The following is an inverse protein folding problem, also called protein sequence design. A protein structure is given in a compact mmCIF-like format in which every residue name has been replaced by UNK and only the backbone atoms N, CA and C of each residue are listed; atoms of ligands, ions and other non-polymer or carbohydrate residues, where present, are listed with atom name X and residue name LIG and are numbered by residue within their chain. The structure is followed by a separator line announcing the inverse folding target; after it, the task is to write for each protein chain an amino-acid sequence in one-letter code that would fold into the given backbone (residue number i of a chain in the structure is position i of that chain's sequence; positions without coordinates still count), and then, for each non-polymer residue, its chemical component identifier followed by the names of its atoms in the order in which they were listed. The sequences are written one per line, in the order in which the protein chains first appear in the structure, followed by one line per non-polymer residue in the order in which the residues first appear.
data_IF_131773772220
#
_entry.id   IF_131773772220
#
_cell.length_a   1.000
_cell.length_b   1.000
_cell.length_c   1.000
_cell.angle_alpha   90.00
_cell.angle_beta   90.00
_cell.angle_gamma   90.00
#
_symmetry.space_group_name_H-M   'P 1'
#
loop_
_entity.id
_entity.type
_entity.pdbx_description
1 polymer ?
#
# COMPACT_ATOMS: atom_id res chain seq x y z
N UNK A 1 52.72 21.20 -33.51
CA UNK A 1 52.10 19.97 -32.58
C UNK A 1 50.98 21.71 -31.75
N UNK A 2 49.82 21.55 -33.02
CA UNK A 2 49.05 23.01 -32.78
C UNK A 2 47.47 22.71 -33.01
N UNK A 3 46.72 21.38 -32.85
CA UNK A 3 45.42 21.56 -32.72
C UNK A 3 45.10 20.87 -31.61
N UNK A 4 45.96 20.72 -30.23
CA UNK A 4 45.28 21.07 -28.92
C UNK A 4 44.72 21.96 -28.14
N UNK A 5 45.26 23.37 -28.68
CA UNK A 5 44.99 24.88 -28.58
C UNK A 5 43.46 25.04 -28.98
N UNK A 6 43.14 24.23 -30.02
CA UNK A 6 41.58 24.75 -30.25
C UNK A 6 40.36 24.06 -29.60
N UNK A 7 40.56 22.87 -28.94
CA UNK A 7 39.83 22.54 -28.08
C UNK A 7 39.42 23.23 -26.60
N UNK A 8 40.37 23.36 -26.33
CA UNK A 8 40.41 24.37 -25.13
C UNK A 8 39.58 25.81 -24.89
N UNK A 9 39.70 26.37 -25.65
CA UNK A 9 38.92 27.66 -26.28
C UNK A 9 37.84 27.26 -26.60
N UNK A 10 37.18 26.34 -27.15
CA UNK A 10 35.90 26.16 -27.33
C UNK A 10 34.41 25.56 -26.21
N UNK A 11 35.98 25.68 -24.98
CA UNK A 11 35.27 24.80 -23.94
C UNK A 11 34.92 26.31 -22.99
N UNK A 12 35.28 27.03 -22.95
CA UNK A 12 35.80 28.32 -21.86
C UNK A 12 34.86 29.67 -22.61
N UNK A 13 34.35 29.11 -23.84
CA UNK A 13 33.04 30.36 -24.92
C UNK A 13 31.40 29.42 -24.29
N UNK A 14 31.51 28.27 -23.61
CA UNK A 14 30.18 28.11 -23.53
C UNK A 14 29.93 28.54 -21.95
N UNK A 15 31.37 28.76 -20.93
CA UNK A 15 30.63 29.04 -19.61
C UNK A 15 30.14 30.23 -19.00
N UNK A 16 30.17 31.54 -20.05
CA UNK A 16 29.81 33.19 -19.85
C UNK A 16 28.59 33.28 -20.34
N UNK A 17 27.78 32.51 -20.52
CA UNK A 17 26.59 32.81 -20.83
C UNK A 17 25.32 32.71 -20.15
N UNK A 18 25.37 32.63 -19.19
CA UNK A 18 24.33 32.58 -17.81
C UNK A 18 24.91 33.36 -16.56
N UNK A 19 24.90 34.78 -16.10
CA UNK A 19 24.98 35.22 -14.90
C UNK A 19 23.82 36.38 -15.30
N UNK A 20 22.56 36.44 -14.26
CA UNK A 20 21.97 37.47 -14.48
C UNK A 20 22.31 38.32 -13.67
N UNK A 21 22.53 39.87 -13.98
CA UNK A 21 22.63 40.91 -13.41
C UNK A 21 22.36 41.11 -11.89
N UNK A 22 22.84 41.57 -10.58
CA UNK A 22 22.12 42.18 -9.87
C UNK A 22 23.08 43.58 -9.64
N UNK A 23 22.81 44.56 -9.22
CA UNK A 23 23.37 46.06 -9.36
C UNK A 23 24.09 46.28 -7.75
N UNK A 24 25.12 46.42 -7.56
CA UNK A 24 25.47 46.90 -6.21
C UNK A 24 25.23 48.61 -6.35
N UNK A 25 25.13 49.30 -5.17
CA UNK A 25 25.50 50.23 -4.85
C UNK A 25 25.87 50.35 -2.87
N UNK A 26 26.52 51.09 -2.59
CA UNK A 26 27.57 50.86 -1.53
C UNK A 26 27.06 51.38 -0.33
N UNK A 27 26.95 51.77 0.90
CA UNK A 27 27.73 52.45 1.96
C UNK A 27 26.91 51.72 3.44
N UNK A 28 27.67 51.48 4.57
CA UNK A 28 29.31 52.09 5.20
C UNK A 28 29.95 51.50 6.03
N UNK A 29 30.60 51.45 6.53
CA UNK A 29 31.95 51.56 7.24
C UNK A 29 31.33 51.55 8.62
N UNK A 30 31.34 50.57 9.67
CA UNK A 30 32.16 50.51 10.95
C UNK A 30 32.05 48.98 11.77
N UNK A 31 33.38 48.92 12.27
CA UNK A 31 33.48 48.32 14.06
C UNK A 31 33.68 47.22 14.77
N UNK A 32 34.79 46.78 14.74
CA UNK A 32 35.16 45.21 15.80
C UNK A 32 34.04 45.14 16.73
N UNK A 33 34.38 43.79 16.85
CA UNK A 33 34.39 43.41 18.28
C UNK A 33 32.82 42.37 18.71
N UNK A 34 33.39 41.58 19.84
CA UNK A 34 31.86 40.40 19.21
C UNK A 34 31.38 39.49 20.55
N UNK A 35 30.21 38.97 20.21
CA UNK A 35 29.14 38.39 21.30
C UNK A 35 29.22 36.64 20.45
N UNK A 36 28.87 35.73 21.52
CA UNK A 36 28.55 34.89 21.16
C UNK A 36 26.51 34.53 21.27
N UNK A 37 26.05 34.25 20.37
CA UNK A 37 25.20 33.32 20.26
C UNK A 37 24.45 32.93 19.28
N UNK A 38 24.62 31.40 18.25
CA UNK A 38 23.99 31.23 17.63
C UNK A 38 22.52 30.46 17.79
N UNK A 39 21.22 30.89 17.91
CA UNK A 39 20.28 30.21 17.68
C UNK A 39 20.32 29.89 16.39
N UNK A 40 19.86 28.71 15.91
CA UNK A 40 19.51 28.38 14.69
C UNK A 40 18.49 28.60 14.79
N UNK A 41 17.51 29.58 13.80
CA UNK A 41 16.42 29.53 13.33
C UNK A 41 16.21 28.88 11.76
N UNK A 42 16.14 27.72 11.72
CA UNK A 42 15.60 27.06 10.62
C UNK A 42 14.97 27.37 9.96
N UNK A 43 14.89 27.94 8.54
CA UNK A 43 13.90 28.18 6.95
C UNK A 43 13.18 26.85 6.34
N UNK A 44 11.94 26.93 6.66
CA UNK A 44 11.39 25.93 6.22
C UNK A 44 10.62 26.27 4.91
N UNK A 45 11.00 25.96 3.31
CA UNK A 45 10.66 26.10 2.37
C UNK A 45 9.56 24.58 2.65
N UNK A 46 7.98 25.36 2.24
CA UNK A 46 7.13 24.06 2.24
C UNK A 46 6.85 23.64 0.83
N UNK A 47 6.39 22.48 0.95
CA UNK A 47 5.42 21.95 -0.13
C UNK A 47 4.64 21.08 0.76
N UNK A 48 3.21 21.58 0.46
CA UNK A 48 1.93 21.28 0.61
C UNK A 48 1.68 19.84 0.17
N UNK A 49 0.98 18.88 1.13
CA UNK A 49 0.02 18.11 0.09
C UNK A 49 -0.95 17.97 1.93
N UNK A 50 -1.47 18.63 2.07
CA UNK A 50 -2.67 18.53 2.86
C UNK A 50 -3.36 16.94 2.73
N UNK A 51 -4.18 16.27 3.92
CA UNK A 51 -5.28 15.98 4.28
C UNK A 51 -5.03 14.31 5.45
N UNK A 52 -5.75 14.66 6.61
CA UNK A 52 -6.86 14.49 7.54
C UNK A 52 -5.99 14.33 8.87
N UNK A 53 -6.77 14.36 9.84
CA UNK A 53 -7.28 15.04 10.77
C UNK A 53 -6.81 14.78 12.19
N UNK A 54 -6.69 16.12 13.10
CA UNK A 54 -6.98 15.90 14.84
C UNK A 54 -7.76 15.49 15.06
N UNK A 55 -7.58 14.44 16.55
CA UNK A 55 -7.77 14.28 17.45
C UNK A 55 -6.80 13.70 18.67
N UNK A 56 -6.26 14.84 19.50
CA UNK A 56 -6.32 15.03 20.48
C UNK A 56 -5.71 14.13 21.76
N UNK A 57 -4.70 14.77 22.49
CA UNK A 57 -4.38 14.96 23.80
C UNK A 57 -5.49 13.79 24.58
N UNK A 58 -4.16 12.77 25.55
CA UNK A 58 -4.64 12.79 26.39
C UNK A 58 -2.90 11.88 27.48
N UNK A 59 -2.33 13.08 28.42
CA UNK A 59 -1.37 12.09 29.24
C UNK A 59 -2.51 11.55 30.34
N UNK A 60 -2.04 10.38 30.21
CA UNK A 60 -2.26 9.99 31.70
C UNK A 60 -0.97 9.61 32.49
N UNK A 61 -0.97 9.99 33.54
CA UNK A 61 0.55 9.39 33.98
C UNK A 61 0.64 8.18 34.59
N UNK A 62 2.05 7.68 35.24
CA UNK A 62 1.82 6.88 36.08
C UNK A 62 1.54 6.68 36.96
N UNK A 63 1.05 5.59 37.53
CA UNK A 63 0.81 4.85 39.13
C UNK A 63 0.70 3.87 38.90
N UNK A 64 1.72 3.08 40.06
CA UNK A 64 2.00 1.47 40.50
C UNK A 64 1.08 1.61 41.32
N UNK A 65 0.21 0.02 41.15
CA UNK A 65 -0.82 -0.05 42.37
C UNK A 65 -0.40 -1.85 42.37
N UNK A 66 -0.30 -2.20 43.73
CA UNK A 66 0.08 -3.38 44.33
C UNK A 66 -1.29 -4.48 44.19
N UNK A 67 -0.44 -5.58 43.95
CA UNK A 67 -1.05 -6.92 44.11
C UNK A 67 -1.86 -6.77 45.54
N UNK A 68 -3.22 -6.81 45.67
CA UNK A 68 -4.04 -8.31 46.54
C UNK A 68 -4.79 -8.97 46.37
N UNK A 69 -4.43 -10.16 46.77
CA UNK A 69 -5.08 -11.70 46.13
C UNK A 69 -5.99 -11.78 47.43
N UNK A 70 -7.20 -11.98 46.61
CA UNK A 70 -8.48 -12.16 47.10
C UNK A 70 -8.90 -13.73 47.20
N UNK A 71 -8.83 -14.32 48.44
CA UNK A 71 -9.25 -16.15 48.59
C UNK A 71 -10.50 -16.06 48.57
N UNK A 72 -11.18 -17.61 47.60
CA UNK A 72 -12.68 -17.40 48.28
C UNK A 72 -12.76 -18.85 49.02
N UNK A 73 -12.92 -18.37 50.35
CA UNK A 73 -13.59 -19.32 51.07
C UNK A 73 -15.14 -20.45 51.09
N UNK A 74 -14.87 -21.55 50.59
CA UNK A 74 -16.21 -22.36 50.11
C UNK A 74 -15.92 -23.16 51.81
N UNK A 75 -17.32 -22.85 52.14
CA UNK A 75 -17.63 -23.61 53.65
C UNK A 75 -18.28 -24.59 53.10
N UNK A 76 -18.32 -25.66 53.80
CA UNK A 76 -18.96 -26.89 53.44
C UNK A 76 -19.57 -27.65 55.14
N UNK A 77 -21.18 -27.31 54.76
CA UNK A 77 -21.83 -27.83 56.11
C UNK A 77 -22.05 -28.91 55.83
N UNK A 78 -22.24 -30.09 57.32
CA UNK A 78 -22.37 -31.52 57.75
C UNK A 78 -23.69 -31.49 57.81
N UNK A 79 -23.92 -33.10 57.30
CA UNK A 79 -25.23 -33.47 57.82
C UNK A 79 -25.50 -33.70 59.27
N UNK A 80 -27.04 -33.26 59.64
CA UNK A 80 -27.75 -34.00 60.86
C UNK A 80 -28.70 -34.47 60.53
N UNK A 81 -29.25 -35.82 61.08
CA UNK A 81 -30.59 -36.87 61.17
C UNK A 81 -30.82 -36.45 62.06
N UNK A 82 -32.58 -36.23 61.77
CA UNK A 82 -33.07 -36.61 62.91
C UNK A 82 -34.70 -36.76 62.96
N UNK A 83 -35.21 -38.15 63.04
CA UNK A 83 -36.46 -39.15 63.36
C UNK A 83 -37.49 -38.62 63.89
N UNK A 84 -38.92 -38.83 63.66
CA UNK A 84 -39.75 -38.81 64.34
C UNK A 84 -41.06 -40.12 63.70
N UNK A 85 -41.44 -40.79 63.76
CA UNK A 85 -42.50 -41.83 63.13
C UNK A 85 -44.01 -41.51 63.50
N UNK A 86 -45.05 -41.38 62.84
CA UNK A 86 -46.12 -42.16 63.44
C UNK A 86 -47.16 -42.92 61.84
N UNK A 87 -47.84 -43.64 62.34
CA UNK A 87 -48.82 -44.88 61.37
C UNK A 87 -50.22 -44.11 61.58
N UNK A 88 -50.91 -44.17 60.17
CA UNK A 88 -52.22 -44.72 60.39
C UNK A 88 -53.12 -44.31 58.85
N UNK A 89 -53.83 -44.62 58.43
CA UNK A 89 -54.87 -44.40 57.49
C UNK A 89 -54.72 -45.15 55.96
N UNK A 90 -54.67 -46.75 56.24
CA UNK A 90 -55.00 -47.41 55.09
C UNK A 90 -56.28 -47.60 54.71
N UNK A 91 -57.58 -46.84 53.91
CA UNK A 91 -58.38 -47.12 53.75
C UNK A 91 -59.15 -45.86 52.64
N UNK A 92 -58.69 -45.03 52.11
CA UNK A 92 -59.50 -44.51 51.46
C UNK A 92 -58.80 -43.51 50.13
N UNK A 93 -57.73 -44.37 49.48
CA UNK A 93 -56.57 -43.84 48.55
C UNK A 93 -56.79 -44.39 47.73
N UNK A 94 -57.18 -45.51 46.79
CA UNK A 94 -57.45 -46.36 45.85
C UNK A 94 -58.50 -45.57 44.82
N UNK A 95 -59.01 -44.98 44.99
CA UNK A 95 -59.80 -44.13 44.60
C UNK A 95 -60.00 -42.44 44.02
N UNK A 96 -58.71 -42.24 44.53
CA UNK A 96 -58.28 -40.82 44.52
C UNK A 96 -56.68 -41.30 43.41
N UNK A 97 -56.41 -42.60 43.52
CA UNK A 97 -54.93 -42.73 43.38
C UNK A 97 -55.57 -42.54 41.45
N UNK A 98 -56.37 -43.12 40.87
CA UNK A 98 -56.81 -42.96 39.81
C UNK A 98 -57.09 -42.29 38.75
N UNK A 99 -57.63 -40.98 39.69
CA UNK A 99 -57.59 -39.50 39.00
C UNK A 99 -56.15 -38.82 39.37
N UNK A 100 -55.51 -39.09 40.70
CA UNK A 100 -54.02 -38.76 40.80
C UNK A 100 -53.09 -39.20 39.38
N UNK A 101 -53.07 -40.40 39.53
CA UNK A 101 -52.14 -41.18 38.62
C UNK A 101 -52.22 -40.58 36.93
N UNK A 102 -53.38 -39.84 36.74
CA UNK A 102 -53.45 -39.55 35.06
C UNK A 102 -52.75 -38.05 35.15
N UNK A 103 -53.17 -37.41 36.32
CA UNK A 103 -52.58 -35.98 36.78
C UNK A 103 -51.50 -35.84 37.34
N UNK A 104 -50.72 -36.79 37.78
CA UNK A 104 -49.09 -37.17 38.31
C UNK A 104 -48.45 -37.41 36.81
N UNK A 105 -48.92 -38.15 36.11
CA UNK A 105 -48.32 -38.48 34.89
C UNK A 105 -48.08 -37.42 34.06
N UNK A 106 -48.79 -36.07 34.30
CA UNK A 106 -48.69 -35.54 33.26
C UNK A 106 -47.90 -33.96 34.07
N UNK A 107 -47.69 -34.01 35.76
CA UNK A 107 -46.75 -33.39 36.43
C UNK A 107 -45.93 -34.08 36.18
N UNK A 108 -45.76 -35.20 36.02
CA UNK A 108 -43.68 -35.71 36.08
C UNK A 108 -43.22 -35.19 34.70
N UNK A 109 -44.36 -36.02 33.53
CA UNK A 109 -43.71 -35.58 32.42
C UNK A 109 -43.63 -33.78 31.99
N UNK A 110 -44.35 -32.84 33.00
CA UNK A 110 -43.63 -31.56 33.06
C UNK A 110 -42.56 -31.26 33.60
N UNK A 111 -42.00 -32.21 34.72
CA UNK A 111 -41.40 -32.06 35.52
C UNK A 111 -40.17 -32.44 34.78
N UNK A 112 -39.94 -33.67 34.12
CA UNK A 112 -39.35 -34.32 32.96
C UNK A 112 -38.51 -33.35 31.92
N UNK A 113 -39.86 -32.49 31.46
CA UNK A 113 -39.38 -31.52 29.96
C UNK A 113 -38.49 -30.89 30.92
N UNK A 114 -39.27 -30.08 32.18
CA UNK A 114 -38.44 -28.48 32.74
C UNK A 114 -37.18 -29.02 33.00
N UNK A 115 -36.71 -30.02 33.59
CA UNK A 115 -35.26 -30.84 33.87
C UNK A 115 -34.59 -31.21 32.74
N UNK A 116 -35.05 -31.20 31.46
CA UNK A 116 -34.09 -31.48 30.35
C UNK A 116 -34.13 -30.05 29.78
N UNK A 117 -34.88 -29.19 30.10
CA UNK A 117 -34.98 -27.89 29.73
C UNK A 117 -33.80 -26.92 30.50
N UNK A 118 -33.49 -27.55 31.63
CA UNK A 118 -32.30 -27.03 32.46
C UNK A 118 -31.47 -27.68 32.50
N UNK A 119 -31.10 -28.66 31.95
CA UNK A 119 -30.13 -29.59 31.21
C UNK A 119 -29.62 -29.09 30.15
N UNK A 120 -31.03 -28.43 28.94
CA UNK A 120 -29.72 -27.90 27.71
C UNK A 120 -29.73 -26.59 28.09
N UNK A 121 -30.12 -25.86 29.10
CA UNK A 121 -29.52 -24.63 29.64
C UNK A 121 -27.81 -24.83 30.58
N UNK A 122 -28.25 -25.29 31.38
CA UNK A 122 -26.53 -25.92 31.98
C UNK A 122 -25.78 -26.27 30.86
N UNK A 123 -26.51 -26.86 29.67
CA UNK A 123 -25.11 -27.33 28.53
C UNK A 123 -24.53 -25.97 27.59
N UNK A 124 -25.75 -25.04 27.68
CA UNK A 124 -25.61 -24.12 26.68
C UNK A 124 -24.20 -22.91 27.58
N UNK A 125 -25.05 -22.77 28.99
CA UNK A 125 -24.13 -22.36 29.55
C UNK A 125 -22.90 -22.19 30.00
N UNK A 126 -22.35 -23.42 30.22
CA UNK A 126 -20.78 -24.22 30.29
C UNK A 126 -20.41 -23.74 28.56
N UNK A 127 -21.11 -24.59 27.66
CA UNK A 127 -20.48 -24.05 26.08
C UNK A 127 -20.33 -22.33 26.28
N UNK A 128 -20.72 -21.56 26.90
CA UNK A 128 -20.90 -20.35 26.43
C UNK A 128 -19.47 -19.76 27.86
N UNK A 129 -19.36 -20.68 28.95
CA UNK A 129 -18.50 -20.60 29.61
C UNK A 129 -17.01 -20.70 29.01
N UNK A 130 -17.07 -21.73 28.20
CA UNK A 130 -15.40 -22.58 27.76
C UNK A 130 -15.27 -21.64 26.66
N UNK A 131 -16.47 -20.99 26.09
CA UNK A 131 -15.91 -20.05 24.77
C UNK A 131 -15.64 -18.37 25.11
N UNK A 132 -15.82 -18.06 26.34
CA UNK A 132 -15.37 -16.91 27.08
C UNK A 132 -14.32 -17.15 27.59
N UNK A 133 -13.54 -18.36 28.02
CA UNK A 133 -12.40 -18.68 28.85
C UNK A 133 -11.29 -18.92 27.33
N UNK A 134 -11.76 -19.17 26.01
CA UNK A 134 -11.13 -19.63 25.29
C UNK A 134 -10.95 -18.28 24.68
N UNK A 135 -11.54 -17.12 24.19
CA UNK A 135 -11.31 -15.65 23.75
C UNK A 135 -10.73 -14.98 24.99
N UNK A 136 -10.84 -15.02 26.24
CA UNK A 136 -9.80 -14.67 27.34
C UNK A 136 -8.53 -15.07 26.83
N UNK A 137 -8.20 -15.80 26.34
CA UNK A 137 -6.60 -16.43 26.19
C UNK A 137 -6.15 -15.57 24.78
N UNK A 138 -6.95 -15.82 24.01
CA UNK A 138 -6.72 -14.98 22.97
C UNK A 138 -6.66 -13.99 22.80
N UNK A 139 -7.44 -13.03 23.74
CA UNK A 139 -7.24 -11.58 23.88
C UNK A 139 -5.46 -11.41 24.62
N UNK A 140 -5.42 -12.30 25.83
CA UNK A 140 -3.99 -12.39 26.42
C UNK A 140 -2.72 -12.48 25.38
N UNK A 141 -3.00 -13.49 24.49
CA UNK A 141 -1.99 -13.83 23.32
C UNK A 141 -1.77 -12.47 22.55
N UNK A 142 -3.14 -11.52 22.43
CA UNK A 142 -2.67 -10.85 21.27
C UNK A 142 -2.30 -9.67 21.78
N UNK A 143 -2.69 -9.45 23.07
CA UNK A 143 -2.11 -8.21 24.06
C UNK A 143 -0.28 -8.72 23.92
N UNK A 144 0.08 -9.52 24.41
CA UNK A 144 1.09 -9.76 24.20
C UNK A 144 1.82 -9.77 23.22
N UNK A 145 1.72 -9.96 22.12
CA UNK A 145 2.17 -9.76 20.92
C UNK A 145 2.30 -8.55 20.66
N UNK A 146 1.69 -7.66 20.48
CA UNK A 146 1.20 -6.40 20.84
C UNK A 146 2.02 -5.67 20.86
N UNK A 147 2.78 -6.14 23.02
CA UNK A 147 3.20 -5.82 23.42
C UNK A 147 4.66 -5.72 22.74
N UNK A 148 5.06 -6.90 22.31
CA UNK A 148 6.30 -7.28 21.97
C UNK A 148 7.07 -6.60 20.82
N UNK A 149 5.70 -6.65 19.52
CA UNK A 149 6.00 -5.68 18.26
C UNK A 149 6.39 -3.93 18.87
N UNK A 150 5.81 -3.36 20.04
CA UNK A 150 5.74 -2.51 20.29
C UNK A 150 7.26 -2.56 21.55
N UNK A 151 8.08 -3.21 21.80
CA UNK A 151 8.93 -3.31 22.44
C UNK A 151 9.88 -3.48 21.57
N UNK A 152 10.07 -4.67 20.44
CA UNK A 152 11.01 -4.47 19.13
C UNK A 152 11.00 -3.11 18.33
N UNK A 153 9.70 -2.54 17.72
CA UNK A 153 9.91 -1.06 17.30
C UNK A 153 11.05 -0.27 18.44
N UNK A 154 10.46 -0.35 19.52
CA UNK A 154 11.34 0.75 20.17
C UNK A 154 13.11 0.39 20.48
N UNK A 155 13.33 -0.55 20.59
CA UNK A 155 14.81 -0.95 20.65
C UNK A 155 15.09 -0.83 19.02
N UNK A 156 14.81 -0.88 17.56
CA UNK A 156 15.22 -0.47 16.62
C UNK A 156 15.33 0.73 16.36
N UNK A 157 14.19 1.60 17.22
CA UNK A 157 15.09 3.31 17.49
C UNK A 157 15.74 3.72 17.85
N UNK A 158 15.83 2.92 19.32
CA UNK A 158 16.95 3.15 20.35
C UNK A 158 18.75 2.71 19.02
N UNK A 159 18.51 1.47 19.18
CA UNK A 159 19.23 1.34 18.36
C UNK A 159 19.84 2.17 17.07
N UNK A 160 19.18 2.99 16.42
CA UNK A 160 19.31 4.02 15.23
C UNK A 160 19.32 4.84 16.02
N UNK A 161 19.15 5.70 17.02
CA UNK A 161 19.42 6.76 17.11
C UNK A 161 20.68 6.22 17.98
N UNK A 162 21.49 5.36 18.70
CA UNK A 162 22.65 4.93 19.40
C UNK A 162 23.63 5.32 18.13
N UNK A 163 23.54 4.70 17.21
CA UNK A 163 24.15 4.72 15.64
C UNK A 163 24.91 6.19 15.39
N UNK A 164 23.67 6.75 15.35
CA UNK A 164 23.48 8.44 15.07
C UNK A 164 24.26 9.28 15.99
N UNK A 165 24.08 8.81 17.82
CA UNK A 165 24.83 9.72 18.42
C UNK A 165 26.70 9.29 18.09
N UNK A 166 26.77 7.97 18.00
CA UNK A 166 28.10 7.63 17.92
C UNK A 166 28.90 8.31 16.77
N UNK A 167 27.72 8.50 15.65
CA UNK A 167 28.64 9.37 14.26
C UNK A 167 28.40 10.71 14.68
N UNK A 168 27.79 11.05 15.32
CA UNK A 168 28.09 12.62 15.74
C UNK A 168 29.46 12.51 16.46
N UNK A 169 29.17 11.83 17.46
CA UNK A 169 30.96 11.37 18.32
C UNK A 169 32.35 11.71 17.68
N UNK A 170 31.84 10.88 16.80
CA UNK A 170 33.49 10.43 15.78
C UNK A 170 33.62 11.76 14.73
N UNK A 171 32.60 11.86 14.13
CA UNK A 171 32.81 13.35 13.60
C UNK A 171 32.93 14.64 14.00
N UNK A 172 32.50 15.05 15.41
CA UNK A 172 33.13 15.87 16.48
C UNK A 172 34.27 15.60 16.80
N UNK A 173 34.93 14.52 16.67
CA UNK A 173 36.82 14.20 17.23
C UNK A 173 37.46 14.50 16.05
N UNK A 174 36.97 14.00 14.87
CA UNK A 174 37.75 13.86 13.40
C UNK A 174 37.81 15.85 13.45
N UNK A 175 36.37 16.68 13.55
CA UNK A 175 36.48 18.05 13.25
C UNK A 175 37.62 18.52 14.42
N UNK A 176 37.82 18.11 15.67
CA UNK A 176 38.97 18.98 16.46
C UNK A 176 39.93 18.03 16.12
N UNK A 177 40.28 17.07 15.77
CA UNK A 177 41.89 16.59 15.03
C UNK A 177 42.08 17.89 14.19
N UNK A 178 41.28 17.88 13.58
CA UNK A 178 41.61 18.66 11.94
C UNK A 178 41.80 19.82 12.18
N UNK A 179 41.02 20.95 13.33
CA UNK A 179 41.04 21.98 13.62
C UNK A 179 42.72 22.02 14.49
N UNK A 180 42.97 20.98 15.11
CA UNK A 180 44.24 20.80 16.29
C UNK A 180 45.27 20.70 15.29
N UNK A 181 45.26 20.24 14.40
CA UNK A 181 46.46 19.67 13.25
C UNK A 181 46.56 20.72 12.60
N UNK A 182 45.59 21.74 11.79
CA UNK A 182 45.46 22.89 11.33
C UNK A 182 46.40 23.99 11.90
N UNK A 183 45.74 24.30 13.29
CA UNK A 183 46.78 25.15 14.02
C UNK A 183 48.00 24.66 14.16
N UNK A 184 48.56 23.61 14.63
CA UNK A 184 49.84 23.34 14.40
C UNK A 184 50.49 23.25 13.59
N UNK A 185 50.42 23.06 12.36
CA UNK A 185 51.31 23.85 11.06
C UNK A 185 50.84 25.63 10.37
N UNK A 186 49.66 26.13 10.99
CA UNK A 186 49.80 27.54 11.26
C UNK A 186 50.96 27.92 12.08
N UNK A 187 52.00 27.40 13.12
CA UNK A 187 52.24 27.88 14.12
C UNK A 187 53.85 27.29 13.70
N UNK A 188 53.97 26.10 12.82
CA UNK A 188 54.85 25.60 12.08
C UNK A 188 55.24 26.63 11.20
N UNK A 189 54.32 27.25 10.18
CA UNK A 189 54.23 28.24 8.91
C UNK A 189 54.93 29.53 9.84
N UNK A 190 54.33 29.46 10.83
CA UNK A 190 54.62 31.34 11.40
C UNK A 190 56.35 31.07 12.18
N UNK A 191 56.54 30.15 12.73
CA UNK A 191 58.07 30.12 12.86
C UNK A 191 58.91 29.75 12.33
N UNK A 192 58.88 28.95 10.90
CA UNK A 192 59.41 28.88 10.07
C UNK A 192 59.85 30.06 9.07
N UNK A 193 58.53 30.97 9.01
CA UNK A 193 58.41 32.13 8.35
C UNK A 193 59.45 33.10 9.47
N UNK A 194 59.34 33.21 10.19
CA UNK A 194 59.75 33.77 11.54
C UNK A 194 61.58 33.39 11.48
N UNK A 195 61.88 32.42 11.48
CA UNK A 195 63.10 31.66 11.36
C UNK A 195 64.06 32.52 9.85
N UNK A 196 62.90 32.30 9.11
CA UNK A 196 63.61 32.29 7.51
C UNK A 196 63.71 34.40 7.50
N UNK A 197 63.08 35.22 8.48
CA UNK A 197 63.26 36.69 8.55
C UNK A 197 64.42 36.85 9.32
N UNK A 198 64.63 36.04 10.40
CA UNK A 198 65.77 36.77 11.23
C UNK A 198 66.89 36.21 10.22
N UNK A 199 67.29 35.18 9.95
CA UNK A 199 68.45 34.62 8.78
C UNK A 199 68.74 35.81 7.55
N UNK A 200 67.28 36.74 7.21
CA UNK A 200 67.29 37.87 5.78
C UNK A 200 68.03 38.74 6.40
N UNK A 201 67.47 39.05 7.82
CA UNK A 201 68.35 40.42 8.36
C UNK A 201 69.75 39.85 9.53
N UNK A 202 70.20 38.82 9.60
CA UNK A 202 71.25 38.61 9.85
C UNK A 202 72.20 39.03 8.78
N UNK A 203 71.25 38.47 7.16
CA UNK A 203 72.39 38.52 6.12
C UNK A 203 72.59 40.01 5.66
N UNK A 204 71.54 40.42 6.00
CA UNK A 204 71.43 42.07 5.83
C UNK A 204 72.54 42.92 6.47
N UNK A 205 72.73 42.27 7.69
CA UNK A 205 73.73 43.03 9.03
C UNK A 205 74.95 42.37 8.38
N UNK A 206 75.27 41.62 7.71
CA UNK A 206 76.40 40.99 6.96
C UNK A 206 76.75 41.81 5.82
N UNK A 207 76.14 41.75 5.33
CA UNK A 207 76.03 42.92 3.90
C UNK A 207 75.92 44.01 4.01
N UNK A 208 76.21 44.99 4.91
CA UNK A 208 76.30 46.05 5.23
C UNK A 208 77.54 46.67 5.68
N UNK A 209 78.14 45.70 6.31
CA UNK A 209 79.84 45.76 6.41
C UNK A 209 80.57 45.75 5.03
N UNK A 210 79.98 45.21 3.57
CA UNK A 210 80.79 45.06 2.38
C UNK A 210 81.18 46.63 1.83
N UNK A 211 82.02 47.73 1.85
CA UNK A 211 82.19 48.59 1.00
C UNK A 211 82.15 48.39 -0.64
N UNK A 212 81.06 49.09 -0.85
CA UNK A 212 80.90 48.83 -2.40
C UNK A 212 81.82 49.09 -3.51
N UNK A 213 82.92 50.41 -2.61
CA UNK A 213 83.35 51.09 -3.67
C UNK A 213 84.58 50.14 -4.21
N UNK A 214 85.15 49.20 -3.49
CA UNK A 214 86.26 47.96 -3.92
C UNK A 214 85.79 46.73 -4.58
N UNK A 215 84.58 46.59 -4.73
CA UNK A 215 84.43 45.12 -5.64
C UNK A 215 84.00 45.63 -7.30
N UNK A 216 83.42 46.84 -7.36
CA UNK A 216 83.27 46.97 -8.49
C UNK A 216 84.12 47.50 -9.63
N UNK A 217 85.33 47.65 -8.94
CA UNK A 217 87.01 48.56 -9.24
C UNK A 217 87.20 47.07 -10.64
N UNK A 218 87.52 46.71 -11.63
CA UNK A 218 87.92 45.95 -12.81
C UNK A 218 89.72 45.38 -12.03
N UNK A 219 90.11 44.11 -12.30
CA UNK A 219 91.03 44.03 -12.15
C UNK A 219 92.26 44.71 -12.83
N UNK A 220 91.77 45.36 -14.07
CA UNK A 220 92.68 46.59 -15.24
C UNK A 220 92.64 47.23 -14.29
N UNK A 221 91.75 48.26 -13.63
CA UNK A 221 91.88 49.20 -12.86
C UNK A 221 92.71 49.60 -11.63
N UNK A 222 92.92 48.40 -11.05
CA UNK A 222 93.67 47.88 -9.71
C UNK A 222 95.09 48.18 -10.37
N UNK A 223 95.35 47.28 -11.20
CA UNK A 223 96.74 46.94 -11.69
C UNK A 223 97.38 48.44 -12.35
N UNK A 224 96.11 49.32 -13.35
CA UNK A 224 96.79 50.75 -13.89
C UNK A 224 96.49 51.12 -12.39
N UNK A 225 96.32 51.62 -11.51
CA UNK A 225 96.41 52.12 -9.68
C UNK A 225 97.82 51.82 -9.37
N UNK A 226 98.14 50.34 -9.45
CA UNK A 226 99.27 50.07 -9.03
C UNK A 226 100.31 50.57 -9.42
N UNK A 227 100.38 50.47 -11.19
CA UNK A 227 101.57 50.99 -11.92
C UNK A 227 101.53 52.40 -11.95
N UNK A 228 100.60 53.20 -11.60
CA UNK A 228 100.49 54.89 -11.64
C UNK A 228 100.60 55.34 -10.09
N UNK A 229 100.90 54.60 -9.12
CA UNK A 229 100.76 54.77 -7.51
C UNK A 229 102.30 55.58 -7.41
N UNK A 230 102.72 56.72 -6.97
CA UNK A 230 103.66 57.65 -6.36
C UNK A 230 104.02 57.36 -4.76
N UNK A 231 102.81 56.38 -4.39
CA UNK A 231 103.25 55.89 -3.23
C UNK A 231 103.42 54.41 -2.55
N UNK A 232 104.61 54.08 -1.77
CA UNK A 232 104.18 52.60 -1.40
C UNK A 232 103.27 51.86 -1.02
N UNK A 233 102.47 52.79 -0.14
CA UNK A 233 100.84 52.88 0.64
C UNK A 233 100.47 52.39 -0.58
N UNK A 234 100.07 53.35 -1.63
CA UNK A 234 98.90 53.02 -2.45
C UNK A 234 99.21 52.00 -2.92
N UNK A 235 100.19 51.61 -2.73
CA UNK A 235 100.84 50.09 -3.73
C UNK A 235 100.30 48.96 -3.32
N UNK A 236 100.39 49.02 -1.70
CA UNK A 236 100.08 48.00 -0.99
C UNK A 236 98.52 48.57 -0.75
N UNK A 237 97.66 49.41 -0.84
CA UNK A 237 96.35 49.27 -0.76
C UNK A 237 96.00 48.67 -2.04
N UNK A 238 95.99 48.91 -2.79
CA UNK A 238 95.24 47.86 -4.26
C UNK A 238 95.87 46.54 -4.46
N UNK A 239 97.42 46.47 -3.94
CA UNK A 239 97.46 45.03 -3.83
C UNK A 239 96.63 44.40 -2.74
N UNK A 240 96.27 44.83 -2.01
CA UNK A 240 95.92 44.01 -0.88
C UNK A 240 94.20 44.08 -1.38
N UNK A 241 93.39 44.77 -2.26
CA UNK A 241 91.91 44.51 -3.04
C UNK A 241 92.24 43.24 -3.61
N UNK A 242 93.02 43.33 -4.75
CA UNK A 242 93.49 42.18 -5.36
C UNK A 242 94.02 41.03 -4.77
N UNK A 243 94.69 40.87 -3.48
CA UNK A 243 94.95 39.45 -2.86
C UNK A 243 93.18 39.04 -2.29
N UNK A 244 92.81 40.01 -1.84
CA UNK A 244 91.29 39.37 -1.21
C UNK A 244 90.40 39.28 -2.42
N UNK A 245 90.36 39.38 -3.62
CA UNK A 245 89.56 39.22 -4.49
C UNK A 245 90.00 37.54 -4.98
N UNK A 246 91.10 37.50 -5.10
CA UNK A 246 91.77 36.08 -5.68
C UNK A 246 91.36 34.95 -4.55
N UNK A 247 91.57 35.58 -3.34
CA UNK A 247 91.26 34.58 -1.82
C UNK A 247 90.04 34.43 -2.00
N UNK A 248 88.92 35.18 -2.24
CA UNK A 248 86.99 35.05 -2.40
C UNK A 248 86.64 34.64 -3.02
N UNK A 249 87.51 34.44 -4.20
CA UNK A 249 86.91 34.06 -5.55
C UNK A 249 87.61 32.14 -5.25
N UNK A 250 88.61 32.01 -4.96
CA UNK A 250 88.92 30.64 -4.39
C UNK A 250 88.14 30.28 -3.47
N UNK A 251 87.97 30.65 -2.72
CA UNK A 251 86.83 30.29 -1.64
C UNK A 251 85.52 30.32 -2.06
N UNK A 252 84.68 31.15 -3.23
CA UNK A 252 83.84 30.50 -3.55
C UNK A 252 84.05 29.20 -4.35
N UNK A 253 84.68 29.44 -5.18
CA UNK A 253 85.43 27.72 -5.85
C UNK A 253 84.77 26.40 -5.01
N UNK A 254 85.58 26.69 -4.19
CA UNK A 254 85.52 25.49 -3.09
C UNK A 254 84.41 25.39 -2.52
N UNK A 255 83.74 26.75 -1.93
CA UNK A 255 82.38 26.34 -1.19
C UNK A 255 81.11 26.14 -2.68
N UNK A 256 81.23 26.03 -3.87
CA UNK A 256 80.29 25.49 -4.87
C UNK A 256 81.02 23.91 -5.34
N UNK A 257 82.44 23.34 -5.44
CA UNK A 257 82.55 22.39 -5.18
C UNK A 257 82.01 21.54 -3.97
N UNK A 258 82.37 21.55 -2.89
CA UNK A 258 81.57 21.81 -1.88
C UNK A 258 79.80 20.91 -1.90
N UNK A 259 79.68 22.30 -2.24
CA UNK A 259 77.77 22.09 -2.73
C UNK A 259 77.31 21.19 -3.53
N UNK A 260 78.55 21.09 -4.88
CA UNK A 260 78.03 20.00 -5.65
C UNK A 260 78.28 18.71 -4.98
N UNK A 261 79.28 18.40 -4.52
CA UNK A 261 79.89 17.22 -3.92
C UNK A 261 78.68 16.49 -2.61
N UNK A 262 78.17 17.77 -1.95
CA UNK A 262 76.97 17.25 -1.41
C UNK A 262 75.30 16.88 -1.88
N UNK A 263 75.67 17.64 -3.07
CA UNK A 263 74.15 17.44 -3.71
C UNK A 263 74.40 16.25 -3.96
N UNK A 264 75.14 15.53 -4.57
CA UNK A 264 75.55 14.65 -5.38
C UNK A 264 75.54 13.28 -4.46
N UNK A 265 75.97 13.53 -3.20
CA UNK A 265 75.83 12.26 -2.54
C UNK A 265 74.52 12.24 -1.91
N UNK A 266 73.85 13.67 -1.75
CA UNK A 266 72.24 13.69 -0.99
C UNK A 266 71.53 12.95 -2.41
N UNK A 267 71.44 12.63 -3.57
CA UNK A 267 70.86 12.22 -4.63
C UNK A 267 71.28 10.97 -4.69
N UNK A 268 72.73 10.51 -4.45
CA UNK A 268 73.07 8.65 -4.12
C UNK A 268 72.18 8.68 -3.02
N UNK A 269 71.94 9.15 -1.52
CA UNK A 269 71.87 8.54 -0.57
C UNK A 269 69.88 8.27 -0.69
N UNK A 270 69.41 9.22 -1.25
CA UNK A 270 67.85 8.91 -1.89
C UNK A 270 67.56 7.84 -2.84
N UNK A 271 68.43 7.95 -3.77
CA UNK A 271 68.32 6.94 -4.59
C UNK A 271 68.59 5.51 -3.47
N UNK A 272 69.74 5.23 -3.06
CA UNK A 272 69.67 3.82 -2.24
C UNK A 272 68.25 4.12 -1.08
N UNK A 273 67.95 4.85 -0.76
CA UNK A 273 66.61 4.84 0.23
C UNK A 273 65.56 4.21 -0.52
N UNK A 274 65.24 4.43 -1.76
CA UNK A 274 64.35 4.22 -2.80
C UNK A 274 64.48 2.74 -2.90
N UNK A 275 65.65 2.12 -3.57
CA UNK A 275 66.08 1.13 -3.73
C UNK A 275 65.89 0.11 -2.30
N UNK A 276 66.10 0.56 -1.50
CA UNK A 276 65.89 -0.44 -0.17
C UNK A 276 64.40 -0.76 0.19
N UNK A 277 63.87 0.48 0.01
CA UNK A 277 61.91 0.19 0.02
C UNK A 277 61.57 -0.52 -0.88
N UNK A 278 61.77 -0.24 -2.33
CA UNK A 278 61.40 -1.14 -3.33
C UNK A 278 61.78 -2.52 -2.81
N UNK A 279 63.15 -2.67 -2.33
CA UNK A 279 63.70 -4.11 -1.55
C UNK A 279 62.52 -4.76 -0.76
N UNK A 280 62.48 -3.53 0.08
CA UNK A 280 61.11 -4.45 1.15
C UNK A 280 59.62 -4.66 0.61
N UNK A 281 59.60 -3.77 0.12
CA UNK A 281 58.28 -4.06 -0.86
C UNK A 281 57.71 -5.57 -1.78
N UNK A 282 59.11 -5.71 -2.09
CA UNK A 282 59.34 -6.89 -3.23
C UNK A 282 59.21 -8.12 -2.15
N UNK A 283 60.26 -7.73 -1.26
CA UNK A 283 60.39 -9.07 -0.14
C UNK A 283 58.91 -9.16 0.73
N UNK A 284 57.79 -8.56 1.07
CA UNK A 284 56.65 -8.17 1.84
C UNK A 284 55.86 -9.04 0.39
N UNK A 285 56.07 -8.48 -0.93
CA UNK A 285 54.85 -8.74 -1.68
C UNK A 285 54.91 -10.58 -2.40
N UNK A 286 56.61 -10.68 -2.08
CA UNK A 286 56.54 -12.34 -2.08
C UNK A 286 56.05 -12.91 -0.75
N UNK A 287 56.42 -12.55 0.36
CA UNK A 287 56.32 -12.76 1.51
C UNK A 287 54.23 -13.33 1.67
N UNK A 288 53.66 -12.11 1.16
CA UNK A 288 52.36 -11.85 1.08
C UNK A 288 52.05 -13.32 0.22
N UNK A 289 52.49 -13.21 -1.58
CA UNK A 289 52.34 -14.45 -2.16
C UNK A 289 52.24 -15.47 -1.74
N UNK A 290 53.30 -15.90 -1.18
CA UNK A 290 53.82 -17.38 -0.24
C UNK A 290 52.75 -17.66 0.95
N UNK A 291 52.06 -16.82 1.56
CA UNK A 291 51.56 -17.35 2.42
C UNK A 291 49.92 -17.57 1.71
N UNK A 292 49.99 -16.33 0.99
CA UNK A 292 48.68 -16.53 0.27
C UNK A 292 48.69 -18.06 -0.92
N UNK A 293 49.54 -18.35 -1.25
CA UNK A 293 49.86 -19.67 -1.74
C UNK A 293 49.73 -21.05 -0.70
N UNK A 294 50.58 -20.78 0.14
CA UNK A 294 50.66 -21.61 1.53
C UNK A 294 49.14 -22.07 2.38
N UNK A 295 48.76 -20.89 2.20
CA UNK A 295 47.57 -20.99 2.82
C UNK A 295 46.27 -21.77 2.18
N UNK A 296 46.61 -23.35 1.80
CA UNK A 296 45.53 -23.83 1.07
C UNK A 296 43.74 -23.84 1.08
N UNK A 297 44.26 -23.58 2.64
CA UNK A 297 42.28 -23.10 3.59
C UNK A 297 41.66 -22.07 2.58
N UNK A 298 42.36 -20.97 2.56
CA UNK A 298 42.06 -19.35 2.05
C UNK A 298 41.25 -19.61 0.65
N UNK A 299 42.07 -20.38 -0.33
CA UNK A 299 41.65 -20.80 -1.57
C UNK A 299 40.46 -21.67 -1.98
N UNK A 300 40.32 -22.29 -0.78
CA UNK A 300 38.80 -23.20 -0.24
C UNK A 300 37.69 -22.75 -0.02
N UNK A 301 38.41 -22.04 0.77
CA UNK A 301 36.95 -21.00 1.83
C UNK A 301 36.16 -19.94 0.90
N UNK A 302 37.20 -19.51 0.01
CA UNK A 302 36.80 -18.45 -0.86
C UNK A 302 36.33 -18.89 -2.56
N UNK A 303 36.64 -20.63 -2.68
CA UNK A 303 35.93 -21.05 -3.00
C UNK A 303 34.50 -21.52 -2.72
N UNK A 304 34.95 -21.79 -1.50
CA UNK A 304 33.06 -22.93 -1.44
C UNK A 304 32.01 -21.16 -0.66
N UNK A 305 32.77 -19.86 -0.90
CA UNK A 305 32.06 -19.08 -0.25
C UNK A 305 31.32 -18.74 -1.75
N UNK A 306 31.90 -18.53 -3.14
CA UNK A 306 31.75 -18.42 -4.37
C UNK A 306 30.51 -19.79 -4.66
N UNK A 307 30.73 -21.02 -4.34
CA UNK A 307 29.61 -22.21 -4.46
C UNK A 307 28.35 -22.02 -3.35
N UNK A 308 28.98 -21.55 -2.55
CA UNK A 308 27.60 -21.28 -1.76
C UNK A 308 26.69 -19.46 -2.06
N UNK A 309 27.38 -18.61 -2.76
CA UNK A 309 26.44 -17.80 -3.25
C UNK A 309 26.01 -18.40 -5.07
N UNK A 310 26.80 -19.15 -5.35
CA UNK A 310 25.98 -19.46 -6.85
C UNK A 310 24.82 -20.48 -6.04
N UNK A 311 24.86 -21.67 -5.50
CA UNK A 311 23.82 -22.23 -5.10
C UNK A 311 22.79 -21.56 -4.54
N UNK A 312 22.99 -20.29 -3.81
CA UNK A 312 21.80 -19.48 -3.80
C UNK A 312 21.07 -18.71 -4.49
N UNK A 313 21.93 -18.45 -5.65
CA UNK A 313 21.25 -17.89 -7.30
C UNK A 313 20.46 -18.92 -7.47
N UNK A 314 20.84 -20.27 -7.52
CA UNK A 314 20.21 -21.21 -8.20
C UNK A 314 18.85 -21.68 -7.31
N UNK A 315 18.75 -21.36 -6.22
CA UNK A 315 17.49 -21.53 -5.75
C UNK A 315 17.10 -20.59 -5.81
N UNK A 316 17.18 -19.28 -5.76
CA UNK A 316 16.58 -18.04 -6.21
C UNK A 316 16.01 -18.37 -7.29
N UNK A 317 16.81 -18.31 -8.16
CA UNK A 317 15.95 -18.87 -9.39
C UNK A 317 15.25 -19.61 -9.43
N UNK A 318 15.32 -20.54 -9.03
CA UNK A 318 13.78 -21.64 -9.23
C UNK A 318 12.94 -21.32 -8.52
N UNK A 319 13.08 -20.50 -6.90
CA UNK A 319 11.44 -19.90 -6.80
C UNK A 319 11.10 -18.75 -7.36
N UNK A 320 11.81 -18.01 -8.00
CA UNK A 320 11.28 -17.20 -9.00
C UNK A 320 10.71 -17.74 -10.39
N UNK A 321 11.33 -18.95 -11.01
CA UNK A 321 10.24 -19.98 -11.60
C UNK A 321 8.95 -20.24 -11.45
N UNK A 322 9.18 -20.97 -10.51
CA UNK A 322 7.95 -21.50 -9.38
C UNK A 322 6.68 -20.61 -9.10
N UNK A 323 7.07 -19.40 -8.63
CA UNK A 323 6.36 -18.63 -8.37
C UNK A 323 5.81 -17.84 -9.85
N UNK A 324 6.78 -17.37 -10.72
CA UNK A 324 5.95 -17.23 -12.23
C UNK A 324 5.24 -18.30 -12.69
N UNK A 325 5.48 -19.47 -12.68
CA UNK A 325 4.52 -20.52 -12.96
C UNK A 325 3.23 -20.68 -11.94
N UNK A 326 2.56 -20.41 -10.97
CA UNK A 326 1.91 -20.10 -10.05
C UNK A 326 1.47 -19.12 -10.50
N UNK A 327 1.73 -17.74 -11.04
CA UNK A 327 1.10 -16.59 -11.39
C UNK A 327 0.46 -16.67 -12.64
N UNK A 328 1.20 -17.38 -13.46
CA UNK A 328 0.24 -17.86 -14.57
C UNK A 328 -0.96 -18.97 -14.57
N UNK A 329 -0.88 -19.95 -13.80
CA UNK A 329 -1.92 -20.66 -13.21
C UNK A 329 -2.99 -19.78 -12.68
N UNK A 330 -3.14 -18.74 -12.10
CA UNK A 330 -3.91 -17.82 -11.29
C UNK A 330 -4.56 -17.01 -12.41
N UNK A 331 -3.90 -16.87 -12.80
CA UNK A 331 -3.92 -15.50 -14.75
C UNK A 331 -4.64 -16.59 -15.17
N UNK A 332 -5.17 -17.84 -15.24
CA UNK A 332 -5.95 -18.76 -16.12
C UNK A 332 -7.33 -18.93 -15.28
N UNK A 333 -6.97 -19.14 -13.88
CA UNK A 333 -8.14 -18.85 -13.34
C UNK A 333 -8.64 -17.96 -13.21
N UNK A 334 -8.47 -16.86 -12.98
CA UNK A 334 -8.81 -15.55 -13.22
C UNK A 334 -9.86 -14.94 -14.70
N UNK A 335 -8.90 -15.71 -15.84
CA UNK A 335 -9.45 -15.58 -17.24
C UNK A 335 -10.90 -16.56 -17.15
N UNK A 336 -10.99 -17.27 -16.58
CA UNK A 336 -11.82 -18.79 -16.41
C UNK A 336 -13.10 -18.01 -15.96
N UNK A 337 -12.76 -17.62 -14.34
CA UNK A 337 -14.05 -16.60 -13.47
C UNK A 337 -14.46 -15.90 -14.50
N UNK A 338 -13.75 -14.99 -15.06
CA UNK A 338 -14.54 -14.13 -16.08
C UNK A 338 -15.63 -14.34 -17.17
N UNK A 339 -15.28 -15.35 -17.59
CA UNK A 339 -15.53 -16.23 -18.45
C UNK A 339 -17.22 -16.55 -18.31
N UNK A 340 -16.75 -17.17 -16.87
CA UNK A 340 -18.03 -18.10 -15.95
C UNK A 340 -19.14 -16.40 -15.59
N UNK A 341 -18.56 -15.74 -15.28
CA UNK A 341 -19.21 -14.52 -14.79
C UNK A 341 -19.99 -13.80 -16.00
N UNK A 342 -19.64 -13.69 -16.92
CA UNK A 342 -19.73 -13.34 -17.97
C UNK A 342 -21.20 -14.05 -18.71
N UNK A 343 -21.35 -15.56 -18.70
CA UNK A 343 -22.02 -16.43 -19.08
C UNK A 343 -23.27 -16.05 -18.07
N UNK A 344 -22.80 -15.98 -16.63
CA UNK A 344 -23.94 -16.41 -15.95
C UNK A 344 -24.80 -15.11 -16.20
N UNK A 345 -24.50 -13.72 -16.26
CA UNK A 345 -24.52 -12.56 -16.74
C UNK A 345 -25.45 -12.52 -17.76
N UNK A 346 -25.31 -13.12 -18.87
CA UNK A 346 -25.87 -13.64 -20.15
C UNK A 346 -27.38 -14.33 -20.05
N UNK A 347 -26.76 -15.37 -19.23
CA UNK A 347 -27.79 -16.63 -19.18
C UNK A 347 -29.50 -16.22 -17.83
N UNK A 348 -29.09 -15.38 -16.90
CA UNK A 348 -29.61 -14.20 -16.24
C UNK A 348 -30.53 -13.64 -16.70
N UNK A 349 -29.71 -12.43 -17.50
CA UNK A 349 -30.45 -11.73 -18.59
C UNK A 349 -31.37 -12.48 -19.48
N UNK A 350 -31.28 -13.38 -20.24
CA UNK A 350 -32.30 -14.61 -20.87
C UNK A 350 -33.92 -14.80 -19.98
N UNK A 351 -33.06 -15.35 -18.77
CA UNK A 351 -34.10 -15.78 -17.57
C UNK A 351 -35.18 -15.01 -17.44
N UNK A 352 -34.46 -13.66 -17.43
CA UNK A 352 -35.44 -12.21 -17.16
C UNK A 352 -36.26 -12.13 -18.64
N UNK A 353 -35.91 -12.11 -19.83
CA UNK A 353 -36.06 -12.08 -21.12
C UNK A 353 -37.70 -12.82 -21.42
N UNK A 354 -37.19 -14.23 -20.99
CA UNK A 354 -38.02 -15.46 -20.72
C UNK A 354 -39.02 -15.07 -20.13
N UNK A 355 -39.47 -14.39 -18.76
CA UNK A 355 -40.34 -13.80 -17.75
C UNK A 355 -41.32 -13.17 -18.44
N UNK A 356 -40.41 -12.20 -18.98
CA UNK A 356 -41.09 -10.87 -19.73
C UNK A 356 -41.89 -11.39 -20.57
N UNK A 357 -41.43 -12.15 -21.67
CA UNK A 357 -41.95 -12.76 -22.68
C UNK A 357 -43.47 -13.56 -22.59
N UNK A 358 -43.10 -14.55 -21.43
CA UNK A 358 -44.13 -15.17 -20.25
C UNK A 358 -45.19 -14.73 -20.01
N UNK A 359 -44.92 -13.40 -19.57
CA UNK A 359 -45.97 -12.46 -19.24
C UNK A 359 -46.91 -11.53 -20.11
N UNK A 360 -46.15 -11.65 -21.32
CA UNK A 360 -46.76 -10.98 -22.30
C UNK A 360 -47.61 -12.13 -23.23
N UNK A 361 -47.07 -13.27 -23.15
CA UNK A 361 -48.10 -14.30 -23.44
C UNK A 361 -49.02 -14.44 -22.88
N UNK A 362 -49.01 -14.94 -21.29
CA UNK A 362 -50.23 -14.56 -21.17
C UNK A 362 -50.95 -13.54 -20.93
N UNK A 363 -50.83 -12.38 -21.20
CA UNK A 363 -51.79 -11.16 -21.52
C UNK A 363 -52.86 -11.53 -22.59
N UNK A 364 -52.21 -12.18 -24.08
CA UNK A 364 -52.52 -12.56 -25.09
C UNK A 364 -53.66 -13.63 -25.18
N UNK A 365 -52.99 -14.87 -23.98
CA UNK A 365 -53.99 -15.85 -23.70
C UNK A 365 -54.69 -15.29 -23.71
N UNK A 366 -55.02 -14.32 -22.38
CA UNK A 366 -55.98 -13.93 -21.38
C UNK A 366 -57.06 -13.12 -22.34
N UNK A 367 -56.55 -12.50 -23.21
CA UNK A 367 -57.29 -11.83 -23.57
C UNK A 367 -57.80 -12.53 -25.37
N UNK A 368 -57.27 -13.43 -25.59
CA UNK A 368 -57.95 -14.44 -26.84
C UNK A 368 -59.07 -15.56 -26.16
N UNK A 369 -58.91 -16.08 -24.43
CA UNK A 369 -60.02 -16.63 -23.79
C UNK A 369 -60.82 -15.87 -23.50
N UNK A 370 -61.06 -14.35 -23.47
CA UNK A 370 -62.05 -13.48 -23.18
C UNK A 370 -62.90 -13.26 -24.65
N UNK A 371 -62.31 -12.55 -25.77
CA UNK A 371 -63.00 -13.43 -26.97
C UNK A 371 -63.71 -14.56 -27.24
N UNK A 372 -62.83 -15.90 -26.93
CA UNK A 372 -63.54 -16.86 -27.17
C UNK A 372 -64.90 -17.17 -26.30
N UNK A 373 -64.84 -16.61 -25.07
CA UNK A 373 -65.88 -16.46 -24.01
C UNK A 373 -67.08 -15.71 -24.54
N UNK A 374 -66.50 -14.40 -25.07
CA UNK A 374 -67.63 -13.87 -25.95
C UNK A 374 -68.46 -14.68 -27.07
N UNK A 375 -67.14 -15.32 -27.78
CA UNK A 375 -68.16 -15.37 -28.91
C UNK A 375 -69.02 -17.00 -28.71
N UNK A 376 -68.41 -17.57 -27.80
CA UNK A 376 -69.28 -18.53 -27.16
C UNK A 376 -70.66 -18.04 -26.57
N UNK A 377 -70.93 -17.52 -25.73
CA UNK A 377 -71.98 -16.68 -25.36
C UNK A 377 -72.79 -15.59 -26.71
N UNK A 378 -72.45 -14.97 -27.56
CA UNK A 378 -73.03 -15.45 -29.06
C UNK A 378 -73.45 -15.94 -29.92
N UNK A 379 -72.70 -16.99 -29.65
CA UNK A 379 -73.15 -18.25 -30.68
C UNK A 379 -74.19 -18.93 -29.81
N UNK A 380 -74.20 -19.36 -28.45
CA UNK A 380 -75.04 -19.57 -27.90
C UNK A 380 -76.59 -18.87 -27.96
N UNK A 381 -76.54 -17.34 -28.03
CA UNK A 381 -77.60 -16.29 -28.29
C UNK A 381 -78.35 -16.61 -29.74
N UNK A 382 -77.14 -16.89 -30.55
CA UNK A 382 -78.04 -16.93 -31.91
C UNK A 382 -78.37 -18.62 -32.25
N UNK A 383 -77.76 -19.42 -31.32
CA UNK A 383 -78.68 -20.87 -31.50
C UNK A 383 -80.03 -20.47 -30.82
N UNK A 384 -80.24 -19.64 -29.85
CA UNK A 384 -81.30 -19.75 -29.19
C UNK A 384 -82.39 -18.72 -29.76
N UNK A 385 -82.16 -18.11 -30.43
CA UNK A 385 -82.76 -16.89 -31.98
C UNK A 385 -83.29 -17.71 -32.47
N UNK A 386 -82.49 -19.21 -33.18
CA UNK A 386 -82.48 -19.54 -34.15
C UNK A 386 -83.95 -20.53 -34.00
N UNK A 387 -83.76 -21.32 -32.71
CA UNK A 387 -85.06 -22.38 -32.10
C UNK A 387 -86.17 -21.40 -31.69
N UNK A 388 -86.39 -20.13 -31.22
CA UNK A 388 -87.13 -19.42 -30.92
C UNK A 388 -88.48 -19.07 -32.36
N UNK A 389 -87.35 -18.74 -33.70
CA UNK A 389 -87.81 -18.16 -34.65
C UNK A 389 -88.24 -19.83 -35.73
N UNK A 390 -87.32 -21.05 -35.04
CA UNK A 390 -88.14 -22.11 -35.48
C UNK A 390 -89.28 -22.67 -35.21
N UNK A 391 -89.54 -22.15 -34.06
CA UNK A 391 -91.10 -21.94 -32.95
C UNK A 391 -91.72 -21.43 -33.62
N UNK A 392 -91.62 -20.42 -33.81
CA UNK A 392 -92.89 -19.07 -34.63
C UNK A 392 -93.36 -19.45 -35.67
N UNK A 393 -91.94 -19.86 -36.90
CA UNK A 393 -92.88 -20.53 -37.99
C UNK A 393 -93.34 -21.77 -37.79
N UNK A 394 -93.55 -22.55 -36.48
CA UNK A 394 -94.23 -23.68 -36.80
C UNK A 394 -95.81 -23.50 -35.44
N UNK A 395 -95.82 -22.47 -35.31
CA UNK A 395 -96.74 -22.28 -34.55
C UNK A 395 -97.51 -21.28 -35.71
N UNK A 396 -97.03 -20.71 -36.52
CA UNK A 396 -98.03 -20.11 -37.95
C UNK A 396 -97.97 -21.21 -38.50
N UNK A 397 -97.57 -22.06 -38.58
CA UNK A 397 -98.21 -22.98 -40.08
C UNK A 397 -99.44 -23.69 -39.40
N UNK A 398 -98.96 -23.86 -38.02
CA UNK A 398 -100.03 -24.95 -37.38
C UNK A 398 -101.38 -23.63 -37.37
N UNK A 399 -101.31 -22.29 -36.60
CA UNK A 399 -102.52 -21.06 -36.73
C UNK A 399 -102.86 -21.07 -38.57
N UNK A 400 -102.19 -20.72 -39.93
CA UNK A 400 -102.58 -21.17 -40.84
C UNK A 400 -103.60 -22.04 -41.63
N UNK A 401 -103.16 -23.80 -40.83
CA UNK A 401 -103.66 -24.75 -40.79
C UNK A 401 -104.83 -24.71 -40.36
N UNK A 402 -105.10 -24.18 -38.67
CA UNK A 402 -106.58 -23.86 -38.44
C UNK A 402 -106.86 -23.15 -38.92
N UNK A 403 -106.85 -21.66 -39.60
CA UNK A 403 -107.61 -21.05 -40.11
C UNK A 403 -108.08 -21.74 -41.33
N UNK A 404 -107.31 -22.51 -42.38
CA UNK A 404 -107.88 -23.18 -43.16
C UNK A 404 -109.02 -24.16 -43.03
N UNK A 405 -108.93 -24.97 -41.53
CA UNK A 405 -109.98 -25.68 -41.74
C UNK A 405 -111.52 -25.24 -40.83
N UNK A 406 -111.03 -23.75 -40.49
CA UNK A 406 -112.09 -22.82 -40.17
C UNK A 406 -112.48 -22.27 -41.19
N UNK A 407 -111.74 -21.41 -42.18
CA UNK A 407 -112.55 -21.44 -43.94
C UNK A 407 -113.26 -22.89 -44.62
N UNK A 408 -112.98 -23.60 -44.38
CA UNK A 408 -113.64 -25.24 -45.25
C UNK A 408 -114.71 -25.65 -44.36
N UNK A 409 -114.69 -25.30 -42.84
CA UNK A 409 -116.09 -25.85 -41.92
C UNK A 409 -117.04 -24.41 -41.94
N UNK A 410 -116.89 -23.42 -42.50
CA UNK A 410 -117.35 -22.56 -42.57
C UNK A 410 -118.20 -22.61 -44.14
N UNK A 411 -117.48 -22.89 -44.93
CA UNK A 411 -117.91 -22.86 -46.34
C UNK A 411 -118.76 -24.39 -46.35
N UNK A 412 -118.50 -25.55 -45.75
CA UNK A 412 -119.61 -26.44 -45.87
C UNK A 412 -121.20 -26.12 -45.01
N UNK A 413 -120.32 -25.14 -43.71
CA UNK A 413 -121.96 -24.37 -43.19
C UNK A 413 -122.97 -23.48 -44.46
N UNK A 414 -121.84 -23.05 -45.54
CA UNK A 414 -122.84 -22.00 -46.08
C UNK A 414 -123.70 -23.20 -46.78
N UNK A 415 -122.67 -23.96 -47.40
CA UNK A 415 -123.24 -25.12 -48.92
C UNK A 415 -124.46 -25.68 -47.82
N UNK A 416 -124.85 -25.96 -46.53
CA UNK A 416 -125.67 -26.47 -45.40
C UNK A 416 -126.74 -25.33 -45.65
N UNK A 417 -126.72 -23.93 -45.45
CA UNK A 417 -127.29 -23.01 -45.44
C UNK A 417 -128.09 -22.93 -47.10
N UNK A 418 -127.61 -22.87 -47.94
CA UNK A 418 -127.55 -22.74 -49.32
C UNK A 418 -128.56 -23.52 -49.58
N UNK A 419 -128.64 -25.19 -49.27
CA UNK A 419 -129.49 -26.33 -49.42
C UNK A 419 -130.68 -26.15 -48.66
N UNK A 420 -130.44 -25.79 -47.19
CA UNK A 420 -131.63 -25.17 -46.28
C UNK A 420 -132.34 -24.09 -46.83
N UNK A 421 -131.50 -23.22 -47.87
CA UNK A 421 -132.58 -22.02 -48.07
C UNK A 421 -133.40 -22.62 -49.52
N UNK A 422 -132.60 -23.59 -50.22
CA UNK A 422 -133.52 -24.05 -51.73
C UNK A 422 -134.43 -25.24 -50.75
N UNK A 423 -134.21 -25.87 -49.75
CA UNK A 423 -135.23 -26.76 -49.07
C UNK A 423 -136.68 -25.58 -48.98
N UNK A 424 -136.65 -24.46 -48.32
CA UNK A 424 -137.21 -23.47 -47.88
C UNK A 424 -137.98 -22.89 -49.06
N UNK A 425 -137.28 -22.91 -49.54
CA UNK A 425 -137.83 -22.22 -51.31
C UNK A 425 -139.24 -23.31 -51.85
N UNK A 426 -138.58 -24.77 -51.90
CA UNK A 426 -138.93 -25.59 -52.55
C UNK A 426 -140.25 -25.60 -51.89
N UNK A 427 -140.22 -26.32 -50.27
CA UNK A 427 -141.53 -26.16 -49.53
C UNK A 427 -142.40 -24.73 -49.43
N UNK A 428 -141.67 -23.70 -50.24
CA UNK A 428 -142.57 -22.14 -49.91
C UNK A 428 -143.48 -22.96 -51.59
N UNK A 429 -142.63 -23.33 -52.28
CA UNK A 429 -143.14 -23.59 -53.53
C UNK A 429 -144.30 -24.50 -53.33
N UNK A 430 -143.96 -25.49 -52.34
CA UNK A 430 -144.95 -26.99 -52.75
C UNK A 430 -146.37 -26.15 -51.43
N UNK A 431 -146.12 -25.33 -50.52
CA UNK A 431 -147.33 -24.81 -49.88
C UNK A 431 -148.16 -23.65 -50.67
N UNK A 432 -147.26 -23.43 -51.72
CA UNK A 432 -148.10 -22.12 -52.38
C UNK A 432 -148.90 -22.70 -53.35
N UNK A 433 -148.84 -24.09 -54.23
CA UNK A 433 -149.51 -24.10 -55.30
C UNK A 433 -149.88 -25.79 -55.21
N UNK A 434 -150.84 -25.98 -54.25
CA UNK A 434 -151.66 -27.48 -54.20
C UNK A 434 -152.77 -27.31 -53.09
N UNK A 435 -153.92 -27.11 -53.68
CA UNK A 435 -154.92 -27.22 -53.19
C UNK A 435 -155.68 -28.55 -52.48
N UNK A 436 -155.43 -28.42 -50.94
CA UNK A 436 -156.06 -29.33 -50.04
C UNK A 436 -157.38 -28.99 -49.36
N UNK A 437 -158.29 -29.67 -49.97
CA UNK A 437 -159.54 -29.70 -49.42
C UNK A 437 -159.75 -30.98 -48.38
N UNK A 438 -160.31 -30.89 -47.25
CA UNK A 438 -161.37 -30.15 -46.78
C UNK A 438 -161.81 -30.21 -45.30
N UNK A 439 -163.05 -29.58 -44.94
CA UNK A 439 -163.77 -29.63 -43.75
C UNK A 439 -163.42 -29.87 -42.14
N UNK A 440 -163.92 -28.73 -41.51
CA UNK A 440 -163.72 -28.23 -39.84
C UNK A 440 -162.36 -27.98 -39.36
#
# INVERSE_FOLDING_TARGET
MEDWSKEICNLEQQREDFCPKFQLYPSSSRSLQPQHELVIQGNVEAMNLSDLPTATSLSIQSASTQNVCLDHVIARCTAEESSITEKQGRMLSDFMTSWKETGDLDKEMNIAFLLKELDAVRAKNKKLQDKLSEKDKELKTIKLDLELQERATEAKIAEKTAALVEEVYTAQRERDEAVMARLRLANEERDEALLRAKHLEQSLKELENINPEENDMTLQELLNRINNADTGIAIQKNGAIIVDRIHRTKERRKKIIAEEMNAVIEERDAALSQCKRLEQELHHLKEQNQTSANNTRHLTAENNQERALKAKLLAIQEERETAVQQNKKLEEEIQTLRVYYSLHKSLSQEVSLKDQFNCTLSTYEDALKSSEDIVTITHRQNEQLATQLQQALTERTNMELKLQQALEASQEANEKVQTLERLVDVLRKKVGAGTIRTVI
#
